data_IF_861146576295
#
_entry.id   IF_861146576295
#
_cell.length_a   1.000
_cell.length_b   1.000
_cell.length_c   1.000
_cell.angle_alpha   90.00
_cell.angle_beta   90.00
_cell.angle_gamma   90.00
#
_symmetry.space_group_name_H-M   'P 1'
#
loop_
_entity.id
_entity.type
_entity.pdbx_description
1 polymer ?
#
# COMPACT_ATOMS: atom_id res chain seq x y z
N UNK A 1 25.29 -6.95 -18.66
CA UNK A 1 24.67 -5.87 -17.58
C UNK A 1 24.52 -5.80 -16.18
N UNK A 2 26.01 -5.24 -16.23
CA UNK A 2 26.43 -5.21 -14.66
C UNK A 2 25.38 -4.43 -13.60
N UNK A 3 25.66 -5.10 -12.28
CA UNK A 3 24.62 -4.75 -11.28
C UNK A 3 25.30 -3.78 -10.56
N UNK A 4 25.19 -2.43 -10.97
CA UNK A 4 25.64 -1.25 -9.96
C UNK A 4 24.56 -1.38 -8.66
N UNK A 5 25.70 -2.54 -7.36
CA UNK A 5 25.56 -2.39 -5.83
C UNK A 5 26.32 -1.43 -5.36
N UNK A 6 25.94 -0.49 -4.92
CA UNK A 6 27.50 0.81 -4.08
C UNK A 6 27.44 -0.97 -3.12
N UNK A 7 29.00 -1.13 -2.93
CA UNK A 7 29.56 -2.18 -1.48
C UNK A 7 28.68 -1.26 -0.34
N UNK A 8 28.54 -0.77 0.01
CA UNK A 8 27.34 -0.18 1.17
C UNK A 8 26.30 -0.62 1.42
N UNK A 9 26.04 -1.42 0.17
CA UNK A 9 23.76 -1.56 0.47
C UNK A 9 23.75 -3.21 -0.16
N UNK A 10 24.48 -3.62 1.11
CA UNK A 10 24.15 -5.28 1.10
C UNK A 10 23.14 -5.72 1.58
N UNK A 11 22.13 -6.34 1.69
CA UNK A 11 21.18 -6.46 2.07
C UNK A 11 21.48 -7.42 3.39
N UNK A 12 21.04 -7.08 4.72
CA UNK A 12 20.98 -7.68 5.80
C UNK A 12 20.74 -9.12 6.49
N UNK A 13 19.68 -9.52 5.42
CA UNK A 13 18.91 -10.60 5.30
C UNK A 13 19.10 -11.19 3.69
N UNK A 14 19.10 -12.54 4.16
CA UNK A 14 19.24 -13.07 2.49
C UNK A 14 17.25 -13.71 2.16
N UNK A 15 17.61 -12.87 1.01
CA UNK A 15 15.86 -12.96 0.10
C UNK A 15 15.79 -14.25 -0.74
N UNK A 16 14.94 -14.88 -1.01
CA UNK A 16 14.46 -15.52 -2.25
C UNK A 16 14.18 -14.67 -3.53
N UNK A 17 13.72 -12.83 -3.54
CA UNK A 17 13.35 -11.84 -3.93
C UNK A 17 14.24 -11.44 -4.39
N UNK A 18 14.37 -10.89 -5.69
CA UNK A 18 14.92 -9.60 -5.91
C UNK A 18 14.20 -8.15 -5.31
N UNK A 19 14.87 -7.76 -4.44
CA UNK A 19 15.26 -6.64 -3.32
C UNK A 19 15.30 -5.28 -4.11
N UNK A 20 15.13 -4.48 -4.16
CA UNK A 20 15.32 -2.73 -4.37
C UNK A 20 16.52 -2.33 -3.18
N UNK A 21 17.82 -1.94 -3.67
CA UNK A 21 18.63 -1.55 -3.04
C UNK A 21 18.52 -1.19 -1.39
N UNK A 22 19.03 -1.78 -0.75
CA UNK A 22 18.95 -1.02 0.73
C UNK A 22 17.89 -1.75 1.70
N UNK A 23 17.11 -2.05 0.90
CA UNK A 23 16.02 -3.13 1.20
C UNK A 23 15.97 -4.16 2.23
N UNK A 24 14.76 -4.72 3.16
CA UNK A 24 15.36 -5.75 3.77
C UNK A 24 13.61 -6.79 3.51
N UNK A 25 13.54 -8.02 3.33
CA UNK A 25 12.18 -8.70 3.33
C UNK A 25 11.93 -8.62 4.57
N UNK A 26 10.27 -8.21 4.85
CA UNK A 26 9.23 -8.59 5.81
C UNK A 26 8.02 -9.48 5.50
N UNK A 27 8.03 -10.33 6.55
CA UNK A 27 6.33 -11.10 6.26
C UNK A 27 5.40 -10.87 6.75
N UNK A 28 5.27 -9.73 7.73
CA UNK A 28 4.29 -9.22 8.43
C UNK A 28 3.96 -7.69 7.90
N UNK A 29 3.45 -7.30 8.44
CA UNK A 29 3.14 -5.79 8.20
C UNK A 29 3.24 -4.78 9.85
N UNK A 30 4.83 -3.90 9.30
CA UNK A 30 5.10 -3.16 9.78
C UNK A 30 4.20 -2.29 10.16
N UNK A 31 4.34 -1.75 11.44
CA UNK A 31 2.86 -0.84 12.19
C UNK A 31 3.86 0.79 12.25
N UNK A 32 3.46 1.44 10.83
CA UNK A 32 3.82 2.79 10.67
C UNK A 32 2.80 3.76 11.38
N UNK A 33 2.89 4.54 11.76
CA UNK A 33 1.63 5.47 12.54
C UNK A 33 2.10 6.61 12.71
N UNK A 34 1.59 7.90 11.56
CA UNK A 34 2.00 9.40 11.98
C UNK A 34 1.00 9.88 13.20
N UNK A 35 0.50 9.18 13.77
CA UNK A 35 -0.64 9.96 14.98
C UNK A 35 -1.46 8.72 15.67
N UNK A 36 -2.07 9.04 16.30
CA UNK A 36 -3.22 8.19 17.30
C UNK A 36 -4.27 7.78 16.22
N UNK A 37 -4.46 6.25 16.28
CA UNK A 37 -5.26 5.50 15.54
C UNK A 37 -6.98 6.20 15.84
N UNK A 38 -7.56 6.68 14.48
CA UNK A 38 -8.76 7.69 15.08
C UNK A 38 -9.79 6.44 15.09
N UNK A 39 -10.86 6.65 15.95
CA UNK A 39 -12.45 5.98 15.99
C UNK A 39 -13.01 6.70 15.02
N UNK A 40 -13.40 5.70 14.62
CA UNK A 40 -14.38 6.13 12.87
C UNK A 40 -15.75 5.48 13.23
N UNK A 41 -17.07 6.21 13.53
CA UNK A 41 -18.07 5.63 13.04
C UNK A 41 -18.68 5.40 12.18
N UNK A 42 -18.81 4.16 11.49
CA UNK A 42 -18.84 3.97 9.99
C UNK A 42 -20.31 5.22 9.41
N UNK A 43 -21.39 4.67 10.53
CA UNK A 43 -22.53 6.42 10.11
C UNK A 43 -22.00 7.18 9.56
N UNK A 44 -21.10 7.62 9.86
CA UNK A 44 -20.74 8.99 9.49
C UNK A 44 -19.47 9.36 8.48
N UNK A 45 -19.20 8.29 8.12
CA UNK A 45 -17.93 7.72 7.69
C UNK A 45 -18.64 8.30 5.84
N UNK A 46 -17.57 8.91 5.30
CA UNK A 46 -17.96 9.53 3.95
C UNK A 46 -16.38 9.11 3.08
N UNK A 47 -16.59 8.67 1.91
CA UNK A 47 -15.34 9.03 1.36
C UNK A 47 -15.97 10.17 -0.31
N UNK A 48 -15.00 10.76 -0.48
CA UNK A 48 -15.29 12.01 -1.52
C UNK A 48 -14.38 11.88 -2.88
N UNK A 49 -14.64 12.00 -4.14
CA UNK A 49 -13.90 12.13 -4.83
C UNK A 49 -14.14 13.60 -5.55
N UNK A 50 -13.20 14.60 -5.50
CA UNK A 50 -13.74 16.27 -5.79
C UNK A 50 -12.30 16.78 -6.08
N UNK A 51 -12.50 18.27 -5.92
CA UNK A 51 -11.55 18.71 -6.99
C UNK A 51 -11.75 19.15 -8.17
N UNK A 52 -10.77 18.25 -9.15
CA UNK A 52 -10.68 19.02 -10.35
C UNK A 52 -10.74 17.85 -11.46
N UNK A 53 -12.55 17.44 -10.99
CA UNK A 53 -13.39 16.64 -11.51
C UNK A 53 -14.65 16.98 -12.36
N UNK A 54 -15.23 16.83 -13.27
CA UNK A 54 -16.05 16.81 -14.15
C UNK A 54 -17.26 16.88 -13.06
N UNK A 55 -17.70 15.92 -12.08
CA UNK A 55 -18.66 15.69 -11.50
C UNK A 55 -18.10 14.94 -10.14
N UNK A 56 -18.11 15.76 -8.71
CA UNK A 56 -17.89 15.49 -7.72
C UNK A 56 -19.03 14.11 -7.41
N UNK A 57 -18.28 12.88 -6.59
CA UNK A 57 -18.78 12.27 -6.09
C UNK A 57 -18.58 11.99 -4.63
N UNK A 58 -19.90 11.16 -3.88
CA UNK A 58 -19.20 11.11 -2.28
C UNK A 58 -20.22 9.69 -2.22
N UNK A 59 -19.53 8.93 -1.45
CA UNK A 59 -20.31 7.36 -1.10
C UNK A 59 -20.15 7.63 0.73
N UNK A 60 -21.16 6.72 1.07
CA UNK A 60 -21.37 5.96 2.51
C UNK A 60 -20.80 4.63 2.70
N UNK A 61 -20.10 4.50 3.42
CA UNK A 61 -19.80 3.16 4.02
C UNK A 61 -20.56 2.25 2.95
N UNK A 62 -21.62 1.99 3.10
CA UNK A 62 -22.61 1.01 2.39
C UNK A 62 -22.27 1.19 0.40
N UNK A 63 -22.47 2.37 0.56
CA UNK A 63 -22.72 2.61 -0.85
C UNK A 63 -21.32 2.39 -1.96
N UNK A 64 -20.56 2.70 -0.79
CA UNK A 64 -18.59 2.56 -1.53
C UNK A 64 -18.74 0.50 -1.57
N UNK A 65 -19.13 0.45 -0.80
CA UNK A 65 -18.51 -1.35 -0.57
C UNK A 65 -19.49 -2.50 -1.84
N UNK A 66 -20.58 -1.14 -2.24
CA UNK A 66 -21.01 -1.53 -3.38
C UNK A 66 -20.45 -1.64 -5.24
N UNK A 67 -19.80 -0.77 -4.78
CA UNK A 67 -18.69 -0.26 -5.71
C UNK A 67 -17.89 -1.83 -6.08
N UNK A 68 -17.40 -1.56 -7.91
CA UNK A 68 -16.73 -3.20 -8.54
C UNK A 68 -15.41 -2.95 -7.64
N UNK A 69 -15.57 -4.16 -7.19
CA UNK A 69 -13.95 -4.34 -6.22
C UNK A 69 -13.40 -5.58 -7.30
N UNK A 70 -11.83 -5.41 -7.04
CA UNK A 70 -11.25 -5.92 -7.86
C UNK A 70 -10.15 -6.77 -6.65
N UNK A 71 -9.20 -7.85 -7.00
CA UNK A 71 -8.30 -8.20 -6.45
C UNK A 71 -7.03 -7.94 -7.21
N UNK A 72 -5.65 -7.30 -6.17
CA UNK A 72 -4.59 -6.52 -6.59
C UNK A 72 -3.42 -7.59 -6.00
N UNK A 73 -2.52 -8.07 -6.67
CA UNK A 73 -1.36 -9.12 -5.71
C UNK A 73 0.16 -7.92 -5.97
N UNK A 74 0.34 -6.16 -5.79
CA UNK A 74 1.35 -5.95 -6.16
C UNK A 74 2.48 -5.96 -4.49
N UNK A 75 3.26 -6.13 -5.17
CA UNK A 75 4.47 -5.85 -3.73
C UNK A 75 4.61 -4.51 -2.85
N UNK A 76 4.60 -4.64 -1.50
CA UNK A 76 4.81 -3.45 -0.90
C UNK A 76 6.36 -3.12 -0.94
N UNK A 77 7.08 -1.99 -1.27
CA UNK A 77 8.10 -1.57 -1.14
C UNK A 77 8.29 -0.10 -0.14
N UNK A 78 8.98 0.03 0.48
CA UNK A 78 8.71 1.22 1.62
C UNK A 78 10.08 1.97 1.83
N UNK A 79 10.11 2.78 1.92
CA UNK A 79 11.15 4.35 2.06
C UNK A 79 11.72 3.73 3.73
N UNK A 80 11.12 3.19 4.56
CA UNK A 80 12.18 3.20 5.42
C UNK A 80 12.45 1.60 5.24
N UNK A 81 13.23 1.11 4.41
CA UNK A 81 14.05 -0.01 4.33
C UNK A 81 13.11 -1.57 4.46
N UNK A 82 12.07 -1.77 4.05
CA UNK A 82 11.53 -2.60 4.14
C UNK A 82 10.50 -3.74 2.77
N UNK A 83 10.77 -4.53 2.32
CA UNK A 83 9.69 -4.87 1.21
C UNK A 83 9.02 -6.13 1.63
N UNK A 84 7.51 -6.26 1.15
CA UNK A 84 6.83 -6.91 1.07
C UNK A 84 6.30 -8.03 0.41
N UNK A 85 6.57 -8.91 -0.24
CA UNK A 85 5.99 -9.94 -1.29
C UNK A 85 4.93 -10.39 -1.37
N UNK A 86 4.03 -10.71 -2.17
CA UNK A 86 3.16 -11.66 -2.24
C UNK A 86 1.66 -10.94 -1.82
N UNK A 87 1.63 -10.12 -1.96
CA UNK A 87 0.83 -8.63 -0.76
C UNK A 87 -0.82 -9.07 -1.40
N UNK A 88 -1.75 -9.86 -1.46
CA UNK A 88 -3.00 -9.67 -1.70
C UNK A 88 -3.71 -8.30 -1.24
N UNK A 89 -4.64 -7.92 -2.19
CA UNK A 89 -5.22 -6.66 -1.90
C UNK A 89 -7.07 -7.07 -2.42
N UNK A 90 -7.42 -6.08 -2.19
CA UNK A 90 -8.69 -6.18 -2.32
C UNK A 90 -9.85 -5.00 -2.37
N UNK A 91 -9.80 -3.90 -3.37
CA UNK A 91 -10.45 -2.40 -3.62
C UNK A 91 -11.01 -2.23 -4.75
N UNK A 92 -11.31 -1.10 -4.64
CA UNK A 92 -11.78 -0.33 -5.87
C UNK A 92 -10.65 0.09 -6.52
N UNK A 93 -10.60 -0.10 -8.37
CA UNK A 93 -9.91 0.14 -9.28
C UNK A 93 -9.92 2.09 -9.52
N UNK A 94 -8.64 2.37 -9.33
CA UNK A 94 -8.50 3.86 -10.03
C UNK A 94 -7.86 4.01 -11.54
N UNK A 95 -7.64 2.98 -12.09
CA UNK A 95 -7.30 2.96 -13.27
C UNK A 95 -8.46 3.13 -14.48
#
# INVERSE_FOLDING_TARGET
MGLFTNRGFQPKRASNHKLPPGQYETTDFPVLTAGPTPRIALTNWEFRLEGLVEEPVKWSWEEFNKLPMQNFNPDIHCVTKWSKFDTHWRGVSVD
#
